data_IF_542974167480
#
_entry.id   IF_542974167480
#
_cell.length_a   1.000
_cell.length_b   1.000
_cell.length_c   1.000
_cell.angle_alpha   90.00
_cell.angle_beta   90.00
_cell.angle_gamma   90.00
#
_symmetry.space_group_name_H-M   'P 1'
#
loop_
_entity.id
_entity.type
_entity.pdbx_description
1 polymer ?
#
# COMPACT_ATOMS: atom_id res chain seq x y z
N UNK A 1 15.04 -9.60 9.24
CA UNK A 1 14.47 -10.75 10.26
C UNK A 1 15.33 -11.76 10.88
N UNK A 2 16.05 -12.88 9.61
CA UNK A 2 16.26 -14.15 10.37
C UNK A 2 17.07 -13.89 11.32
N UNK A 3 18.14 -12.67 11.84
CA UNK A 3 19.22 -12.05 12.46
C UNK A 3 18.14 -12.11 13.98
N UNK A 4 16.94 -11.23 13.77
CA UNK A 4 16.54 -10.94 15.05
C UNK A 4 15.84 -11.97 15.89
N UNK A 5 15.15 -12.91 14.78
CA UNK A 5 14.31 -14.32 14.96
C UNK A 5 15.61 -15.14 15.96
N UNK A 6 17.06 -15.44 15.77
CA UNK A 6 17.72 -16.06 16.43
C UNK A 6 18.24 -14.86 17.49
N UNK A 7 18.07 -14.12 17.95
CA UNK A 7 18.44 -13.06 19.22
C UNK A 7 17.47 -13.36 19.76
N UNK A 8 16.43 -13.28 19.59
CA UNK A 8 15.43 -13.46 20.34
C UNK A 8 14.52 -14.81 20.83
N UNK A 9 15.52 -15.69 20.11
CA UNK A 9 14.66 -17.32 20.71
C UNK A 9 13.87 -17.39 19.28
N UNK A 10 13.03 -16.64 18.35
CA UNK A 10 12.20 -16.98 18.00
C UNK A 10 12.64 -17.81 16.43
N UNK A 11 13.44 -18.44 16.21
CA UNK A 11 13.68 -19.57 15.24
C UNK A 11 13.12 -20.74 14.98
N UNK A 12 12.74 -21.08 16.68
CA UNK A 12 11.42 -21.96 16.40
C UNK A 12 10.52 -21.58 16.42
N UNK A 13 9.19 -22.59 15.80
CA UNK A 13 7.71 -22.21 15.84
C UNK A 13 7.27 -21.70 17.47
N UNK A 14 7.56 -22.36 18.50
CA UNK A 14 7.15 -22.11 19.62
C UNK A 14 7.96 -21.25 20.42
N UNK A 15 9.27 -20.96 20.17
CA UNK A 15 10.14 -19.64 20.49
C UNK A 15 9.47 -18.73 19.68
N UNK A 16 9.07 -18.62 18.98
CA UNK A 16 8.06 -17.28 17.78
C UNK A 16 7.03 -17.19 18.62
N UNK A 17 5.90 -17.83 18.80
CA UNK A 17 4.51 -18.22 19.38
C UNK A 17 5.00 -17.29 20.89
N UNK A 18 6.10 -17.89 21.91
CA UNK A 18 6.36 -17.23 23.27
C UNK A 18 6.85 -15.83 23.05
N UNK A 19 7.45 -15.04 21.77
CA UNK A 19 7.76 -14.01 21.73
C UNK A 19 7.12 -12.80 21.58
N UNK A 20 6.29 -13.24 20.73
CA UNK A 20 5.45 -12.40 19.71
C UNK A 20 3.57 -12.80 20.20
N UNK A 21 3.57 -14.14 20.89
CA UNK A 21 2.11 -14.50 21.07
C UNK A 21 1.46 -14.57 19.98
N UNK A 22 1.67 -14.34 18.89
CA UNK A 22 1.32 -14.14 17.30
C UNK A 22 0.53 -13.05 16.68
N UNK A 23 0.77 -12.21 17.99
CA UNK A 23 0.03 -10.54 18.30
C UNK A 23 0.12 -10.18 16.31
N UNK A 24 -0.86 -9.40 15.72
CA UNK A 24 -0.81 -8.90 14.36
C UNK A 24 -1.10 -7.28 15.18
N UNK A 25 -1.36 -6.79 14.00
CA UNK A 25 -1.92 -5.48 13.51
C UNK A 25 -3.27 -5.57 12.70
N UNK A 26 -3.36 -6.51 12.04
CA UNK A 26 -4.58 -7.28 10.93
C UNK A 26 -5.87 -7.72 11.59
N UNK A 27 -5.53 -8.48 12.88
CA UNK A 27 -6.69 -9.05 13.43
C UNK A 27 -6.77 -9.06 15.06
N UNK A 28 -7.39 -9.99 16.16
CA UNK A 28 -7.20 -9.69 17.20
C UNK A 28 -6.86 -11.80 17.56
N UNK A 29 -6.39 -12.18 16.69
CA UNK A 29 -6.27 -13.39 16.99
C UNK A 29 -4.84 -13.44 18.01
N UNK A 30 -4.70 -13.96 18.65
CA UNK A 30 -3.01 -14.73 19.61
C UNK A 30 -3.19 -15.51 20.36
N UNK A 31 -1.74 -15.86 20.77
CA UNK A 31 -1.68 -17.41 21.33
C UNK A 31 -0.82 -17.24 23.04
N UNK A 32 -1.64 -17.69 23.80
CA UNK A 32 -0.82 -17.90 25.34
C UNK A 32 -0.57 -19.49 25.75
N UNK A 33 0.17 -19.77 26.48
CA UNK A 33 0.49 -20.43 27.17
C UNK A 33 -0.63 -20.67 28.09
N UNK A 34 -1.52 -22.36 28.81
CA UNK A 34 -1.99 -22.37 29.25
C UNK A 34 -1.37 -21.52 30.78
N UNK A 35 -0.51 -22.17 31.24
CA UNK A 35 0.59 -21.27 32.50
C UNK A 35 0.43 -19.72 32.37
N UNK A 36 0.08 -18.72 31.55
CA UNK A 36 0.41 -17.98 31.23
C UNK A 36 -0.63 -16.83 31.93
N UNK A 37 -0.97 -16.25 32.95
CA UNK A 37 -1.86 -15.52 33.58
C UNK A 37 -1.50 -14.01 32.76
N UNK A 38 -2.12 -14.09 31.60
CA UNK A 38 -2.13 -12.75 30.79
C UNK A 38 -3.08 -12.93 30.10
N UNK A 39 -4.23 -11.95 29.91
CA UNK A 39 -5.34 -11.49 28.90
C UNK A 39 -5.30 -10.40 28.03
N UNK A 40 -6.61 -10.72 27.22
CA UNK A 40 -6.43 -9.49 25.44
C UNK A 40 -5.55 -8.55 25.95
N UNK A 41 -6.17 -7.51 27.18
CA UNK A 41 -6.08 -6.62 27.79
C UNK A 41 -4.71 -6.11 27.92
N UNK A 42 -3.86 -7.26 28.40
CA UNK A 42 -2.27 -7.02 29.15
C UNK A 42 -1.61 -6.87 27.53
N UNK A 43 -1.80 -7.21 26.58
CA UNK A 43 -0.95 -7.71 25.40
C UNK A 43 -1.65 -7.22 23.77
N UNK A 44 -2.86 -6.51 23.72
CA UNK A 44 -3.67 -5.93 22.36
C UNK A 44 -2.60 -4.76 21.96
N UNK A 45 -2.01 -5.00 20.93
CA UNK A 45 -1.38 -4.01 20.24
C UNK A 45 -1.88 -2.80 19.83
N UNK A 46 -3.24 -2.51 19.90
CA UNK A 46 -4.23 -1.57 19.63
C UNK A 46 -4.34 -0.25 20.64
N UNK A 47 -4.00 -0.77 22.36
CA UNK A 47 -4.28 -0.37 23.39
C UNK A 47 -3.02 -0.06 24.27
N UNK A 48 -1.66 -0.50 23.62
CA UNK A 48 -0.92 -1.20 24.00
C UNK A 48 0.81 -0.67 23.81
N UNK A 49 1.55 0.05 23.98
CA UNK A 49 2.93 0.63 23.19
C UNK A 49 3.43 -0.42 23.31
N UNK A 50 3.41 -1.00 21.98
CA UNK A 50 4.64 -1.81 21.47
C UNK A 50 6.05 -1.17 20.90
N UNK A 51 6.98 -2.18 21.26
CA UNK A 51 8.72 -1.39 21.24
C UNK A 51 9.20 -1.35 19.81
N UNK A 52 9.64 0.04 19.66
CA UNK A 52 10.13 0.01 18.31
C UNK A 52 11.58 -0.28 18.24
N UNK A 53 12.22 -0.52 18.93
CA UNK A 53 13.50 -0.85 18.98
C UNK A 53 14.00 -1.85 17.37
N UNK A 54 12.94 -2.63 17.08
CA UNK A 54 12.75 -3.95 16.03
C UNK A 54 12.61 -2.70 15.33
N UNK A 55 11.67 -1.82 15.14
CA UNK A 55 11.64 -0.98 13.71
C UNK A 55 12.70 -0.76 13.17
N UNK A 56 13.61 -0.19 14.10
CA UNK A 56 14.49 0.70 14.01
C UNK A 56 16.21 -0.19 13.37
N UNK A 57 15.82 -1.42 13.90
CA UNK A 57 16.18 -2.65 13.32
C UNK A 57 15.96 -2.80 11.32
N UNK A 58 14.89 -3.10 11.45
CA UNK A 58 14.02 -3.38 9.90
C UNK A 58 14.41 -2.42 9.03
N UNK A 59 14.70 -0.66 9.43
CA UNK A 59 14.79 0.36 8.70
C UNK A 59 16.59 0.77 8.87
N UNK A 60 17.20 0.19 9.45
CA UNK A 60 18.65 0.46 9.70
C UNK A 60 19.59 -0.53 9.74
N UNK A 61 19.49 -1.78 9.72
CA UNK A 61 20.31 -2.73 9.76
C UNK A 61 21.60 -2.65 11.23
N UNK A 62 21.19 -2.23 12.08
CA UNK A 62 22.44 -2.00 12.70
C UNK A 62 22.78 -3.01 14.24
N UNK A 63 23.39 -3.14 14.54
CA UNK A 63 23.72 -4.53 14.87
C UNK A 63 24.21 -4.50 16.85
N UNK A 64 23.44 -3.33 17.05
CA UNK A 64 23.39 -3.28 18.63
C UNK A 64 22.06 -2.91 19.25
N UNK A 65 20.96 -3.84 18.99
CA UNK A 65 19.45 -3.75 19.51
C UNK A 65 19.77 -4.90 21.01
N UNK A 66 19.78 -3.80 22.05
CA UNK A 66 20.02 -4.61 23.17
C UNK A 66 18.20 -5.40 22.92
N UNK A 67 17.75 -6.27 22.64
CA UNK A 67 16.55 -6.48 22.81
C UNK A 67 15.93 -7.02 24.12
N UNK A 68 15.29 -6.30 24.51
CA UNK A 68 14.22 -6.77 25.51
C UNK A 68 13.80 -7.90 25.85
N UNK A 69 13.29 -8.61 26.72
CA UNK A 69 12.08 -9.20 26.76
C UNK A 69 10.78 -8.75 26.62
N UNK A 70 10.37 -8.08 25.90
CA UNK A 70 9.34 -7.19 25.47
C UNK A 70 8.78 -8.69 24.61
N UNK A 71 7.31 -8.64 24.87
CA UNK A 71 6.16 -9.59 24.31
C UNK A 71 5.72 -8.56 22.68
N UNK A 72 5.73 -7.68 22.25
CA UNK A 72 4.93 -6.69 21.36
C UNK A 72 6.02 -6.22 20.53
N UNK A 73 5.83 -6.97 19.24
CA UNK A 73 6.56 -6.71 18.14
C UNK A 73 5.93 -7.12 17.07
N UNK A 74 5.38 -6.04 16.61
CA UNK A 74 4.47 -6.32 15.14
C UNK A 74 4.90 -6.49 13.96
N UNK A 75 5.91 -6.19 13.61
CA UNK A 75 7.08 -6.17 12.63
C UNK A 75 7.46 -7.65 12.46
N UNK A 76 7.21 -8.65 13.23
CA UNK A 76 7.43 -9.61 12.54
C UNK A 76 6.11 -10.77 12.35
N UNK A 77 5.52 -9.83 12.51
CA UNK A 77 3.96 -10.04 11.85
C UNK A 77 3.25 -9.82 10.46
N UNK A 78 3.88 -8.49 10.36
CA UNK A 78 3.69 -7.85 8.81
C UNK A 78 4.48 -8.02 7.86
N UNK A 79 3.44 -8.05 6.75
CA UNK A 79 3.70 -8.92 5.59
C UNK A 79 4.15 -7.85 4.46
N UNK A 80 4.75 -8.38 3.49
CA UNK A 80 5.08 -6.92 2.19
C UNK A 80 6.62 -7.19 2.09
N UNK A 81 6.79 -6.92 0.72
CA UNK A 81 8.39 -6.72 0.56
C UNK A 81 9.72 -5.59 0.62
N UNK A 82 8.88 -4.46 0.99
CA UNK A 82 9.13 -3.06 1.07
C UNK A 82 9.24 -3.34 2.89
N UNK A 83 10.40 -2.52 3.37
CA UNK A 83 11.28 -1.88 4.87
C UNK A 83 9.81 -1.20 4.91
N UNK A 84 9.49 -1.71 6.29
CA UNK A 84 8.22 -1.34 6.75
C UNK A 84 8.02 -1.47 8.21
N UNK A 85 8.08 0.08 8.73
CA UNK A 85 7.29 -0.40 10.35
C UNK A 85 6.30 0.87 11.13
N UNK A 86 5.99 0.05 12.32
CA UNK A 86 4.78 0.54 12.84
C UNK A 86 5.83 1.45 13.98
N UNK A 87 4.44 2.53 14.06
CA UNK A 87 5.14 3.85 15.59
C UNK A 87 4.06 3.87 16.04
N UNK A 88 4.02 3.59 17.39
CA UNK A 88 2.98 4.27 18.52
C UNK A 88 3.38 5.78 18.37
N UNK A 89 2.35 6.92 17.83
CA UNK A 89 2.40 8.47 17.88
C UNK A 89 1.49 8.87 18.69
N UNK A 90 1.54 10.10 18.50
CA UNK A 90 0.10 10.53 19.99
C UNK A 90 -1.09 10.63 19.27
N UNK A 91 -1.42 10.59 18.35
CA UNK A 91 -2.69 10.36 17.27
C UNK A 91 -2.97 8.90 16.97
N UNK A 92 -2.20 7.83 17.44
CA UNK A 92 -2.31 6.75 16.80
C UNK A 92 -1.36 5.83 16.51
N UNK A 93 -1.74 4.62 16.17
CA UNK A 93 -0.68 3.88 15.02
C UNK A 93 -0.53 3.92 13.90
N UNK A 94 1.18 4.40 13.53
CA UNK A 94 1.41 4.68 12.39
C UNK A 94 2.26 3.51 11.84
N UNK A 95 1.94 3.05 10.18
CA UNK A 95 2.81 2.71 8.89
C UNK A 95 3.80 3.35 8.93
N UNK A 96 5.12 3.83 8.81
CA UNK A 96 6.11 4.01 7.91
C UNK A 96 6.93 2.99 7.15
N UNK A 97 6.73 3.72 5.90
CA UNK A 97 7.30 2.86 4.24
C UNK A 97 7.93 3.50 3.88
N UNK A 98 9.57 2.80 3.74
CA UNK A 98 10.52 3.59 3.52
C UNK A 98 11.04 2.76 1.60
N UNK A 99 11.43 3.79 0.98
CA UNK A 99 11.90 3.86 -0.44
C UNK A 99 12.53 2.76 -1.28
N UNK A 100 13.02 2.10 -2.12
CA UNK A 100 13.83 1.10 -2.24
C UNK A 100 15.65 1.49 -2.32
N UNK A 101 16.56 0.83 -2.26
CA UNK A 101 17.62 1.29 -2.59
C UNK A 101 18.52 0.65 -3.54
N UNK A 102 19.83 0.60 -3.66
CA UNK A 102 20.68 -0.23 -4.17
C UNK A 102 20.41 0.31 -5.74
N UNK A 103 19.55 1.03 -6.23
CA UNK A 103 19.39 1.60 -7.78
C UNK A 103 19.45 2.93 -8.00
N UNK A 104 19.87 3.17 -9.13
CA UNK A 104 19.45 4.57 -9.43
C UNK A 104 18.22 5.42 -9.59
N UNK A 105 17.06 4.77 -9.87
CA UNK A 105 15.73 4.73 -9.66
C UNK A 105 15.28 4.40 -8.38
N UNK A 106 15.32 4.27 -7.11
CA UNK A 106 15.27 3.49 -6.03
C UNK A 106 15.17 5.32 -5.42
N UNK A 107 13.93 4.04 -4.49
CA UNK A 107 13.14 5.13 -3.45
C UNK A 107 12.45 6.37 -3.38
N UNK A 108 11.89 6.36 -4.77
CA UNK A 108 10.70 6.65 -4.97
C UNK A 108 9.15 6.80 -5.07
N UNK A 109 9.42 5.34 -4.20
CA UNK A 109 8.06 4.51 -4.23
C UNK A 109 7.32 5.49 -2.58
N UNK A 110 8.01 6.02 -1.70
CA UNK A 110 6.95 6.86 -0.64
C UNK A 110 6.37 8.35 -1.16
N UNK A 111 6.70 8.50 -2.34
CA UNK A 111 5.88 10.37 -3.30
C UNK A 111 4.81 9.36 -4.20
N UNK A 112 5.08 8.03 -4.71
CA UNK A 112 3.86 7.26 -5.42
C UNK A 112 3.20 7.07 -4.37
N UNK A 113 2.98 6.68 -3.06
CA UNK A 113 2.32 6.46 -2.15
C UNK A 113 1.43 7.77 -1.83
N UNK A 114 2.14 8.73 -1.29
CA UNK A 114 1.42 9.94 -1.00
C UNK A 114 0.77 10.85 -2.13
N UNK A 115 0.71 10.40 -3.62
CA UNK A 115 0.26 11.17 -4.68
C UNK A 115 -0.54 10.20 -4.91
N UNK A 116 -0.58 8.57 -5.43
CA UNK A 116 -2.07 8.13 -5.11
C UNK A 116 -2.84 8.03 -4.10
N UNK A 117 -2.51 8.09 -2.90
CA UNK A 117 -3.80 8.73 -1.96
C UNK A 117 -4.40 9.12 -1.93
N UNK A 118 -4.10 10.75 -2.75
CA UNK A 118 -4.67 12.08 -2.96
C UNK A 118 -5.70 11.70 -4.06
N UNK A 119 -5.69 10.84 -4.94
CA UNK A 119 -6.61 10.44 -6.15
C UNK A 119 -7.34 9.14 -5.58
N UNK A 120 -7.36 8.26 -4.52
CA UNK A 120 -8.14 7.14 -4.02
C UNK A 120 -9.26 8.23 -2.91
N UNK A 121 -8.40 9.03 -2.02
CA UNK A 121 -9.45 9.96 -1.28
C UNK A 121 -10.61 10.42 -2.02
N UNK A 122 -10.63 10.61 -3.02
CA UNK A 122 -11.48 11.34 -4.12
C UNK A 122 -12.67 10.32 -4.73
N UNK A 123 -12.10 9.58 -4.73
CA UNK A 123 -13.06 8.04 -5.26
C UNK A 123 -13.39 7.06 -5.11
N UNK A 124 -13.02 6.91 -3.60
CA UNK A 124 -12.97 6.10 -2.97
C UNK A 124 -12.62 5.84 -1.54
N UNK A 125 -13.07 5.22 -0.17
CA UNK A 125 -12.14 4.83 1.06
C UNK A 125 -11.08 4.19 0.63
N UNK A 126 -10.00 5.04 1.36
CA UNK A 126 -8.34 4.96 1.15
C UNK A 126 -8.01 5.23 2.54
N UNK A 127 -7.05 4.42 2.81
CA UNK A 127 -5.83 5.08 3.38
C UNK A 127 -4.83 6.31 2.88
N UNK A 128 -5.20 7.55 3.84
CA UNK A 128 -4.38 8.64 3.42
C UNK A 128 -2.92 8.30 4.00
N UNK A 129 -2.38 8.37 3.06
CA UNK A 129 -0.39 8.78 3.06
C UNK A 129 0.05 10.49 3.09
N UNK A 130 0.91 10.37 3.87
CA UNK A 130 1.64 11.75 4.51
C UNK A 130 2.86 11.69 3.66
N UNK A 131 3.80 12.34 3.58
CA UNK A 131 5.53 12.45 3.54
C UNK A 131 6.28 13.11 4.77
N UNK A 132 6.55 11.91 5.50
CA UNK A 132 7.94 12.84 6.53
C UNK A 132 9.18 12.42 6.13
N UNK A 133 10.19 13.39 6.81
CA UNK A 133 11.27 12.77 7.33
C UNK A 133 11.56 11.72 8.55
N UNK A 134 11.97 10.48 8.81
CA UNK A 134 12.42 9.78 9.29
C UNK A 134 13.82 9.16 9.81
N UNK A 135 14.69 10.12 10.63
CA UNK A 135 16.29 9.47 10.86
C UNK A 135 16.58 9.76 9.42
N UNK A 136 16.82 11.07 8.79
CA UNK A 136 17.05 11.77 7.63
C UNK A 136 16.67 11.07 6.29
N UNK A 137 16.02 9.76 5.91
CA UNK A 137 15.12 9.48 4.97
C UNK A 137 13.57 9.60 4.73
N UNK A 138 13.14 9.81 3.51
CA UNK A 138 11.92 10.26 3.25
C UNK A 138 11.45 8.99 3.52
N UNK A 139 9.91 9.21 3.97
CA UNK A 139 9.33 7.96 4.04
C UNK A 139 8.05 8.30 4.00
N UNK A 140 7.04 7.56 3.42
CA UNK A 140 5.45 7.67 3.29
C UNK A 140 4.61 6.96 4.64
N UNK A 141 3.97 8.01 5.33
CA UNK A 141 3.68 7.51 6.66
C UNK A 141 2.04 7.54 6.67
N UNK A 142 1.20 6.43 6.76
CA UNK A 142 -0.09 6.47 7.04
C UNK A 142 -0.75 5.92 8.58
N UNK A 143 -1.97 6.01 8.54
CA UNK A 143 -2.44 5.78 10.21
C UNK A 143 -3.33 4.42 9.75
N UNK A 144 -3.13 3.40 10.42
CA UNK A 144 -3.80 1.85 10.39
C UNK A 144 -5.44 1.89 10.53
N UNK A 145 -5.72 1.33 9.57
CA UNK A 145 -6.94 1.25 9.73
C UNK A 145 -8.14 0.45 10.25
N UNK A 146 -7.01 -0.68 10.62
CA UNK A 146 -7.88 -1.80 11.83
C UNK A 146 -8.01 -1.08 13.19
N UNK A 147 -8.67 -2.01 13.83
CA UNK A 147 -8.70 -1.93 15.29
C UNK A 147 -9.08 -3.28 16.34
N UNK A 148 -9.16 -3.09 16.87
CA UNK A 148 -9.93 -4.22 17.92
C UNK A 148 -10.97 -4.67 17.43
N UNK A 149 -12.01 -4.30 16.53
CA UNK A 149 -13.36 -4.26 16.25
C UNK A 149 -13.09 -4.83 14.77
N UNK A 150 -12.11 -4.29 14.25
CA UNK A 150 -12.38 -4.63 12.71
C UNK A 150 -10.91 -5.35 12.24
N UNK A 151 -10.14 -5.67 12.05
CA UNK A 151 -9.74 -6.55 11.36
C UNK A 151 -9.49 -6.58 9.75
N UNK A 152 -8.58 -6.94 8.93
CA UNK A 152 -8.50 -6.92 7.77
C UNK A 152 -8.11 -8.44 6.96
N UNK A 153 -8.47 -8.61 5.85
CA UNK A 153 -8.37 -10.43 5.40
C UNK A 153 -8.09 -9.78 3.47
N UNK A 154 -6.82 -10.00 3.46
CA UNK A 154 -6.56 -10.65 1.94
C UNK A 154 -7.51 -11.17 1.42
N UNK A 155 -8.24 -10.69 -0.26
CA UNK A 155 -9.15 -11.39 -0.88
C UNK A 155 -8.42 -12.91 -1.40
N UNK A 156 -6.80 -12.97 -1.22
CA UNK A 156 -6.12 -14.26 -1.70
C UNK A 156 -6.62 -15.52 -0.29
N UNK A 157 -6.92 -14.92 0.87
CA UNK A 157 -7.12 -15.78 1.75
C UNK A 157 -8.39 -16.51 1.38
N UNK A 158 -9.42 -16.63 0.86
CA UNK A 158 -10.61 -16.91 0.37
C UNK A 158 -10.66 -17.67 -1.07
N UNK A 159 -9.47 -16.67 -1.96
CA UNK A 159 -9.76 -17.43 -3.36
C UNK A 159 -8.51 -17.66 -3.65
N UNK A 160 -7.99 -19.12 -3.97
CA UNK A 160 -6.59 -19.67 -4.00
C UNK A 160 -6.01 -19.67 -5.47
N UNK A 161 -6.93 -18.93 -6.63
CA UNK A 161 -6.82 -19.09 -7.85
C UNK A 161 -7.53 -17.64 -8.45
N UNK A 162 -6.46 -17.03 -9.95
CA UNK A 162 -6.65 -16.00 -9.81
C UNK A 162 -7.70 -15.72 -10.73
N UNK A 163 -8.63 -14.10 -10.01
CA UNK A 163 -9.75 -13.83 -10.60
C UNK A 163 -9.40 -12.84 -11.39
N UNK A 164 -10.91 -13.30 -12.12
CA UNK A 164 -11.38 -12.12 -13.38
C UNK A 164 -11.78 -10.89 -13.06
N UNK A 165 -11.68 -10.03 -13.72
CA UNK A 165 -12.46 -8.65 -13.36
C UNK A 165 -14.40 -9.17 -12.94
N UNK A 166 -14.81 -9.71 -13.98
CA UNK A 166 -16.31 -9.60 -13.98
C UNK A 166 -16.64 -11.18 -12.51
N UNK A 167 -15.20 -11.79 -12.44
CA UNK A 167 -15.74 -12.51 -10.92
C UNK A 167 -15.54 -11.67 -10.16
N UNK A 168 -14.70 -10.93 -9.98
CA UNK A 168 -14.59 -9.62 -8.59
C UNK A 168 -15.34 -9.17 -8.14
N UNK A 169 -15.93 -8.44 -9.34
CA UNK A 169 -16.96 -8.01 -9.73
C UNK A 169 -18.44 -8.44 -8.86
N UNK A 170 -19.00 -9.54 -9.12
CA UNK A 170 -19.62 -10.42 -8.94
C UNK A 170 -19.39 -10.93 -6.99
N UNK A 171 -18.22 -11.22 -6.76
CA UNK A 171 -17.87 -11.16 -5.62
C UNK A 171 -18.29 -10.43 -4.32
N UNK A 172 -17.91 -8.90 -4.65
CA UNK A 172 -17.71 -7.96 -4.23
C UNK A 172 -19.71 -6.81 -4.07
N UNK A 173 -20.08 -7.45 -5.03
CA UNK A 173 -21.56 -7.61 -5.83
C UNK A 173 -22.67 -8.27 -4.52
N UNK A 174 -22.17 -9.40 -4.40
CA UNK A 174 -22.88 -10.38 -3.05
C UNK A 174 -22.89 -9.60 -1.49
N UNK A 175 -21.29 -8.64 -1.53
CA UNK A 175 -21.32 -7.93 0.15
C UNK A 175 -21.77 -6.60 -0.12
N UNK A 176 -22.50 -6.18 -1.17
CA UNK A 176 -23.16 -4.56 -1.57
C UNK A 176 -21.51 -3.32 -1.28
N UNK A 177 -20.40 -4.03 -1.95
CA UNK A 177 -19.40 -3.22 -2.58
C UNK A 177 -18.92 -3.38 -3.71
N UNK A 178 -19.67 -3.95 -4.59
CA UNK A 178 -18.99 -3.31 -6.14
C UNK A 178 -18.78 -2.26 -6.38
N UNK A 179 -19.73 -1.28 -6.22
CA UNK A 179 -19.26 0.19 -6.71
C UNK A 179 -17.95 0.61 -5.86
N UNK A 180 -17.62 0.28 -4.60
CA UNK A 180 -16.24 0.58 -4.02
C UNK A 180 -15.01 -0.16 -4.88
N UNK A 181 -15.74 -1.15 -5.02
CA UNK A 181 -14.38 -2.44 -6.12
C UNK A 181 -14.21 -1.50 -7.18
N UNK A 182 -15.47 -1.07 -7.89
CA UNK A 182 -15.06 -0.37 -9.65
C UNK A 182 -14.29 0.67 -8.81
N UNK A 183 -14.39 1.59 -8.31
CA UNK A 183 -13.72 2.90 -7.87
C UNK A 183 -11.86 2.58 -7.86
N UNK A 184 -11.74 1.24 -7.20
CA UNK A 184 -10.60 1.13 -6.92
C UNK A 184 -9.96 0.64 -8.10
N UNK A 185 -10.35 0.12 -8.92
CA UNK A 185 -9.88 -0.20 -10.46
C UNK A 185 -9.31 0.87 -11.19
N UNK A 186 -10.94 2.05 -10.96
CA UNK A 186 -10.12 3.23 -11.91
C UNK A 186 -9.69 4.35 -11.27
N UNK A 187 -9.27 3.99 -9.91
CA UNK A 187 -8.21 4.66 -9.61
C UNK A 187 -6.79 4.44 -9.75
N UNK A 188 -6.75 2.66 -9.71
CA UNK A 188 -5.60 1.96 -9.94
C UNK A 188 -5.36 2.01 -11.49
N UNK A 189 -6.13 2.44 -12.14
CA UNK A 189 -6.00 2.93 -14.08
C UNK A 189 -5.50 4.68 -13.61
N UNK A 190 -6.33 5.51 -12.69
CA UNK A 190 -5.42 6.80 -12.70
C UNK A 190 -4.13 6.63 -12.49
N UNK A 191 -3.91 5.88 -11.67
CA UNK A 191 -2.42 5.88 -11.07
C UNK A 191 -1.20 5.03 -11.76
N UNK A 192 -1.92 4.61 -12.72
CA UNK A 192 -0.85 3.61 -13.16
C UNK A 192 0.08 2.47 -12.16
N UNK A 193 -1.09 1.74 -11.38
CA UNK A 193 -0.59 0.94 -9.97
C UNK A 193 -0.28 -0.60 -10.89
N UNK A 194 0.39 -0.69 -10.73
CA UNK A 194 0.77 -1.96 -11.05
C UNK A 194 1.20 -3.20 -10.31
N UNK A 195 0.56 -3.06 -8.75
CA UNK A 195 0.80 -3.70 -7.96
C UNK A 195 -0.70 -3.97 -6.96
N UNK A 196 -1.23 -4.20 -7.35
CA UNK A 196 -3.07 -4.00 -6.70
C UNK A 196 -3.20 -6.06 -6.88
N UNK A 197 -2.28 -6.66 -6.06
CA UNK A 197 -2.03 -7.88 -6.13
C UNK A 197 -3.17 -8.20 -5.03
N UNK A 198 -3.38 -9.79 -5.06
CA UNK A 198 -4.62 -10.19 -4.24
C UNK A 198 -4.79 -10.48 -2.56
N UNK A 199 -3.06 -9.67 -2.35
CA UNK A 199 -2.72 -9.36 -0.62
C UNK A 199 -3.11 -7.52 -0.91
N UNK A 200 -3.26 -6.69 -1.33
CA UNK A 200 -3.02 -5.38 -1.66
C UNK A 200 -4.97 -5.16 -1.66
N UNK A 201 -5.58 -6.06 -1.14
CA UNK A 201 -7.08 -5.62 -1.29
C UNK A 201 -8.03 -6.69 -0.89
N UNK A 202 -9.12 -6.88 -0.44
CA UNK A 202 -9.69 -7.49 0.62
C UNK A 202 -11.18 -7.55 1.49
N UNK A 203 -11.29 -8.02 2.54
CA UNK A 203 -12.28 -7.34 3.38
C UNK A 203 -11.87 -6.49 4.72
N UNK A 204 -12.67 -5.83 5.16
CA UNK A 204 -12.81 -5.42 6.62
C UNK A 204 -13.59 -6.48 7.55
N UNK A 205 -13.38 -6.86 8.51
CA UNK A 205 -13.93 -8.36 8.94
C UNK A 205 -13.59 -7.85 10.77
N UNK A 206 -15.33 -8.32 11.43
CA UNK A 206 -15.54 -8.42 12.85
C UNK A 206 -14.43 -9.15 13.02
N UNK A 207 -13.34 -8.98 14.23
CA UNK A 207 -12.86 -9.69 14.82
C UNK A 207 -13.39 -10.61 16.08
N UNK A 208 -14.80 -10.43 16.05
CA UNK A 208 -15.13 -11.39 17.14
C UNK A 208 -16.06 -12.02 16.31
N UNK A 209 -16.66 -12.27 15.17
CA UNK A 209 -17.65 -12.89 14.83
C UNK A 209 -16.59 -13.84 13.47
N UNK A 210 -15.57 -12.82 12.82
CA UNK A 210 -14.75 -12.94 11.49
C UNK A 210 -15.46 -13.32 10.34
N UNK A 211 -16.93 -12.70 10.51
CA UNK A 211 -17.72 -12.10 9.36
C UNK A 211 -16.77 -10.94 8.34
N UNK A 212 -16.99 -11.26 6.89
CA UNK A 212 -16.51 -10.32 5.90
C UNK A 212 -17.60 -9.00 5.78
N UNK A 213 -17.53 -8.31 6.06
CA UNK A 213 -18.20 -6.70 6.07
C UNK A 213 -18.29 -5.82 5.26
N UNK A 214 -17.26 -5.33 4.27
CA UNK A 214 -17.11 -4.62 3.38
C UNK A 214 -15.71 -4.26 2.53
N UNK A 215 -15.85 -3.81 1.46
CA UNK A 215 -14.29 -4.03 0.85
C UNK A 215 -13.12 -3.17 1.69
N UNK A 216 -12.14 -3.19 2.25
CA UNK A 216 -11.56 -2.69 2.94
C UNK A 216 -10.96 -1.65 2.28
N UNK A 217 -10.18 -0.54 3.06
CA UNK A 217 -9.43 1.35 2.50
C UNK A 217 -8.52 0.37 1.86
N UNK A 218 -8.79 1.18 0.75
CA UNK A 218 -7.59 0.91 -0.60
C UNK A 218 -5.91 1.17 0.46
N UNK A 219 -5.27 0.70 0.23
CA UNK A 219 -3.71 1.12 0.69
C UNK A 219 -2.54 0.14 -0.42
N UNK A 220 -1.52 0.74 0.25
CA UNK A 220 -0.46 0.16 -0.71
C UNK A 220 -0.37 0.34 -1.53
N UNK A 221 0.05 2.13 -2.18
CA UNK A 221 0.05 2.49 -3.58
C UNK A 221 2.03 2.47 -3.85
N UNK A 222 2.83 2.30 -3.09
CA UNK A 222 4.42 2.65 -3.39
C UNK A 222 4.67 2.30 -4.94
N UNK A 223 4.20 0.99 -6.05
CA UNK A 223 3.99 1.18 -7.03
C UNK A 223 3.39 2.01 -7.90
N UNK A 224 2.44 2.70 -7.49
CA UNK A 224 1.79 3.99 -8.38
C UNK A 224 2.32 4.75 -8.67
N UNK A 225 1.71 5.55 -9.78
CA UNK A 225 2.91 6.68 -10.76
C UNK A 225 4.63 6.03 -11.43
N UNK A 226 4.40 4.90 -11.48
CA UNK A 226 5.96 4.22 -12.19
C UNK A 226 6.79 4.69 -11.56
N UNK A 227 7.13 4.74 -9.90
CA UNK A 227 8.17 4.77 -9.41
C UNK A 227 9.47 4.74 -9.47
N UNK A 228 9.62 3.90 -10.76
CA UNK A 228 10.73 3.08 -11.18
C UNK A 228 11.19 3.65 -12.65
N UNK A 229 10.30 4.84 -12.82
CA UNK A 229 10.47 5.22 -14.43
C UNK A 229 11.46 6.25 -14.66
N UNK A 230 12.47 6.23 -15.51
CA UNK A 230 13.52 7.09 -15.20
C UNK A 230 13.25 7.79 -16.77
N UNK A 231 13.63 9.42 -16.66
CA UNK A 231 13.44 10.39 -17.33
C UNK A 231 14.72 10.09 -18.78
N UNK A 232 14.28 10.68 -20.07
CA UNK A 232 15.43 10.09 -20.76
C UNK A 232 15.73 8.40 -21.25
N UNK A 233 15.31 7.38 -20.86
CA UNK A 233 15.15 5.60 -20.62
C UNK A 233 13.88 5.59 -21.40
N UNK A 234 12.87 5.75 -20.10
CA UNK A 234 11.63 4.78 -20.24
C UNK A 234 10.83 5.75 -20.34
N UNK A 235 11.30 7.39 -20.30
CA UNK A 235 10.31 8.10 -20.64
C UNK A 235 10.48 9.74 -21.26
N UNK A 236 10.44 10.49 -22.05
CA UNK A 236 10.92 11.93 -21.87
C UNK A 236 12.04 11.58 -23.22
N UNK A 237 12.88 12.76 -23.38
CA UNK A 237 13.87 12.38 -24.38
C UNK A 237 15.01 12.19 -24.62
N UNK A 238 15.86 11.29 -25.29
CA UNK A 238 16.92 10.34 -24.66
C UNK A 238 18.29 11.14 -24.92
N UNK A 239 19.78 11.22 -24.61
CA UNK A 239 20.32 11.75 -25.20
C UNK A 239 20.63 11.75 -26.20
N UNK A 240 20.61 11.07 -26.93
CA UNK A 240 20.43 10.76 -28.77
C UNK A 240 19.24 11.51 -29.71
N UNK A 241 18.49 11.64 -28.45
CA UNK A 241 17.35 12.76 -29.30
C UNK A 241 16.21 11.82 -29.76
N UNK A 242 16.13 10.75 -29.65
CA UNK A 242 15.17 9.35 -29.62
C UNK A 242 14.04 9.79 -28.29
N UNK A 243 12.81 9.69 -28.41
CA UNK A 243 11.88 9.79 -27.81
C UNK A 243 11.24 8.42 -26.93
N UNK A 244 11.66 7.25 -26.03
CA UNK A 244 11.22 5.95 -25.77
C UNK A 244 9.64 5.89 -25.99
N UNK A 245 8.91 5.25 -26.08
CA UNK A 245 8.06 4.73 -26.25
C UNK A 245 7.31 4.52 -24.76
N UNK A 246 6.46 5.59 -24.02
CA UNK A 246 5.80 5.01 -23.04
C UNK A 246 4.77 4.31 -22.59
N UNK A 247 3.37 3.70 -23.51
CA UNK A 247 2.96 2.60 -23.81
C UNK A 247 3.41 1.70 -23.84
N UNK A 248 4.59 1.53 -24.70
CA UNK A 248 5.44 0.26 -24.58
C UNK A 248 5.90 -0.36 -23.04
N UNK A 249 6.48 0.52 -22.85
CA UNK A 249 6.84 0.48 -20.93
C UNK A 249 5.86 0.11 -20.47
N UNK A 250 4.97 0.62 -20.39
CA UNK A 250 3.56 0.22 -19.71
C UNK A 250 2.99 -1.00 -19.64
N UNK A 251 2.89 -1.64 -21.36
CA UNK A 251 2.74 -2.87 -21.60
C UNK A 251 3.54 -4.07 -21.44
N UNK A 252 4.73 -3.91 -20.67
CA UNK A 252 5.33 -4.87 -19.67
C UNK A 252 5.17 -4.70 -18.22
N UNK A 253 4.02 -3.65 -17.70
CA UNK A 253 3.99 -3.22 -16.21
C UNK A 253 2.24 -3.64 -16.20
N UNK A 254 1.52 -4.01 -17.19
CA UNK A 254 0.17 -3.91 -16.77
C UNK A 254 -0.66 -4.19 -15.61
N UNK A 255 -1.54 -4.05 -15.26
CA UNK A 255 -2.21 -4.13 -14.07
C UNK A 255 -2.75 -5.34 -13.48
N UNK A 256 -2.81 -5.78 -12.34
CA UNK A 256 -2.71 -7.44 -12.17
C UNK A 256 -4.31 -7.31 -12.11
N UNK A 257 -5.38 -6.60 -12.15
CA UNK A 257 -6.82 -6.69 -12.59
C UNK A 257 -7.54 -6.15 -13.52
N UNK A 258 -7.65 -6.93 -14.97
CA UNK A 258 -8.07 -6.67 -16.05
C UNK A 258 -6.97 -6.68 -17.78
N UNK A 259 -6.95 -6.79 -18.55
CA UNK A 259 -6.38 -6.80 -19.75
C UNK A 259 -5.52 -5.70 -19.93
N UNK A 260 -5.68 -4.49 -19.93
CA UNK A 260 -4.49 -3.26 -19.37
C UNK A 260 -5.50 -1.87 -18.51
N UNK A 261 -4.61 -1.00 -18.65
CA UNK A 261 -4.98 0.11 -17.02
C UNK A 261 -6.73 0.41 -17.78
N UNK A 262 -6.44 0.98 -19.50
CA UNK A 262 -8.06 1.84 -19.83
C UNK A 262 -9.18 1.21 -19.93
N UNK A 263 -9.08 0.02 -20.95
CA UNK A 263 -9.90 -0.38 -21.01
C UNK A 263 -11.16 -1.41 -20.25
N UNK A 264 -10.89 -1.86 -19.30
CA UNK A 264 -11.68 -2.22 -18.20
C UNK A 264 -12.02 -1.20 -17.07
N UNK A 265 -11.09 -0.39 -17.13
CA UNK A 265 -11.65 1.33 -16.46
C UNK A 265 -13.25 1.42 -16.89
N UNK A 266 -12.62 1.70 -18.38
CA UNK A 266 -13.86 2.49 -19.06
C UNK A 266 -15.26 1.09 -19.49
N UNK A 267 -15.02 -0.07 -19.09
CA UNK A 267 -16.19 -0.84 -19.28
C UNK A 267 -16.77 -0.95 -17.39
N UNK A 268 -16.52 -0.11 -16.50
CA UNK A 268 -17.30 -0.48 -15.22
C UNK A 268 -17.74 0.78 -14.74
N UNK A 269 -17.18 1.82 -15.81
CA UNK A 269 -17.49 3.18 -15.52
C UNK A 269 -19.39 3.54 -15.14
N UNK A 270 -19.36 4.35 -13.93
CA UNK A 270 -20.83 4.66 -13.35
C UNK A 270 -20.85 5.89 -13.41
N UNK A 271 -22.04 6.84 -13.95
CA UNK A 271 -21.80 8.05 -13.71
C UNK A 271 -21.20 9.22 -12.69
N UNK A 272 -21.25 8.38 -11.55
CA UNK A 272 -20.62 8.74 -10.25
C UNK A 272 -19.37 8.68 -10.10
N UNK A 273 -18.87 7.76 -10.49
CA UNK A 273 -17.49 7.31 -10.47
C UNK A 273 -17.17 7.98 -12.11
N UNK A 274 -17.39 8.31 -12.95
CA UNK A 274 -16.84 9.34 -14.11
C UNK A 274 -17.23 10.79 -13.82
N UNK A 275 -17.74 11.23 -12.92
CA UNK A 275 -17.82 12.82 -12.20
C UNK A 275 -16.41 12.85 -11.05
N UNK A 276 -16.16 11.48 -10.72
CA UNK A 276 -14.90 11.98 -9.86
C UNK A 276 -14.12 11.14 -10.42
N UNK A 277 -14.07 11.15 -11.62
CA UNK A 277 -12.95 11.21 -12.78
C UNK A 277 -12.51 12.59 -13.56
N UNK A 278 -13.65 13.03 -13.88
CA UNK A 278 -13.65 14.31 -14.07
C UNK A 278 -12.99 15.54 -13.04
N UNK A 279 -13.47 15.17 -11.80
CA UNK A 279 -12.84 16.27 -10.38
C UNK A 279 -11.63 15.83 -10.55
N UNK A 280 -10.91 14.59 -10.23
CA UNK A 280 -9.84 13.88 -10.30
C UNK A 280 -8.76 14.88 -11.25
N UNK A 281 -9.28 14.66 -12.70
CA UNK A 281 -8.74 15.62 -13.79
C UNK A 281 -8.01 16.83 -13.33
N UNK A 282 -8.90 17.34 -12.92
CA UNK A 282 -8.85 19.01 -12.63
C UNK A 282 -7.83 19.23 -12.03
N UNK A 283 -7.99 18.44 -10.55
CA UNK A 283 -7.36 18.74 -9.18
C UNK A 283 -6.14 18.23 -8.89
N UNK A 284 -5.02 19.56 -8.76
CA UNK A 284 -3.87 19.10 -9.23
C UNK A 284 -3.41 18.42 -8.08
N UNK A 285 -2.46 17.60 -7.88
CA UNK A 285 -1.75 16.46 -7.07
C UNK A 285 -0.04 17.14 -6.28
N UNK A 286 -0.22 17.03 -5.21
CA UNK A 286 0.90 18.12 -4.62
C UNK A 286 1.86 17.29 -3.89
N UNK A 287 2.85 17.66 -3.64
CA UNK A 287 3.78 16.57 -2.93
C UNK A 287 5.27 17.10 -2.16
N UNK A 288 5.80 17.42 -0.89
CA UNK A 288 7.00 18.64 -1.18
C UNK A 288 7.80 17.99 -1.81
N UNK A 289 8.84 18.34 -2.75
CA UNK A 289 9.67 18.20 -3.76
C UNK A 289 11.01 18.30 -2.42
N UNK A 290 12.04 17.46 -3.44
CA UNK A 290 13.34 17.88 -2.73
C UNK A 290 14.59 17.24 -4.47
N UNK A 291 15.55 17.03 -3.89
CA UNK A 291 16.65 16.96 -5.16
C UNK A 291 16.60 15.59 -5.81
N UNK A 292 15.75 14.74 -5.15
CA UNK A 292 15.69 13.25 -5.55
C UNK A 292 14.28 13.35 -6.41
N UNK A 293 13.21 13.90 -5.68
CA UNK A 293 11.77 14.09 -6.19
C UNK A 293 11.37 15.54 -6.70
N UNK A 294 12.10 15.79 -7.91
CA UNK A 294 12.13 17.72 -8.44
C UNK A 294 10.39 18.04 -8.77
N UNK A 295 9.89 19.25 -8.77
CA UNK A 295 8.74 20.10 -9.36
C UNK A 295 9.08 19.41 -11.12
N UNK A 296 9.65 18.83 -11.70
CA UNK A 296 9.53 18.34 -12.54
C UNK A 296 8.89 17.33 -12.71
N UNK A 297 9.50 16.25 -11.65
CA UNK A 297 8.77 14.74 -11.72
C UNK A 297 7.56 14.97 -11.28
N UNK A 298 7.15 15.88 -10.55
CA UNK A 298 5.35 16.26 -9.90
C UNK A 298 4.67 16.35 -11.14
N UNK A 299 4.95 17.63 -12.21
CA UNK A 299 4.35 18.08 -12.92
C UNK A 299 4.19 16.39 -14.23
N UNK A 300 5.29 15.77 -14.13
CA UNK A 300 5.20 14.61 -15.02
C UNK A 300 3.81 13.35 -14.14
N UNK A 301 3.75 13.37 -13.04
CA UNK A 301 2.78 12.81 -12.44
C UNK A 301 1.71 13.58 -12.35
N UNK A 302 1.29 14.32 -12.59
CA UNK A 302 0.23 15.70 -12.87
C UNK A 302 -0.09 15.44 -14.35
N UNK A 303 0.38 15.13 -15.13
CA UNK A 303 0.49 15.15 -16.65
C UNK A 303 0.09 13.49 -16.98
N UNK A 304 0.57 12.72 -16.40
CA UNK A 304 -0.06 10.92 -16.27
C UNK A 304 -1.07 11.41 -15.60
N UNK A 305 -2.02 11.21 -14.43
CA UNK A 305 -3.26 11.16 -14.04
C UNK A 305 -4.00 11.56 -14.79
N UNK A 306 -3.73 13.24 -15.75
CA UNK A 306 -4.62 13.31 -16.56
C UNK A 306 -5.08 12.94 -17.91
N UNK A 307 -3.67 12.38 -18.52
CA UNK A 307 -3.77 11.58 -19.48
C UNK A 307 -4.53 10.16 -19.21
N UNK A 308 -4.47 9.69 -18.13
CA UNK A 308 -5.47 8.56 -17.97
C UNK A 308 -6.82 9.07 -17.32
N UNK A 309 -6.83 10.05 -16.68
CA UNK A 309 -8.28 10.72 -16.50
C UNK A 309 -9.15 10.59 -18.34
N UNK A 310 -8.54 11.36 -18.96
CA UNK A 310 -8.85 11.84 -20.55
C UNK A 310 -8.95 10.33 -21.16
N UNK A 311 -8.54 9.70 -21.24
CA UNK A 311 -7.87 8.37 -21.42
C UNK A 311 -9.61 7.20 -21.09
N UNK A 312 -9.69 7.53 -19.67
CA UNK A 312 -10.83 6.71 -19.09
C UNK A 312 -12.15 7.27 -19.75
N UNK A 313 -12.10 8.68 -19.68
CA UNK A 313 -13.24 9.34 -20.37
C UNK A 313 -13.55 9.54 -21.67
N UNK A 314 -12.68 8.96 -22.65
CA UNK A 314 -12.57 8.28 -23.57
C UNK A 314 -11.99 9.45 -25.17
N UNK A 315 -11.38 10.15 -24.43
CA UNK A 315 -10.18 11.16 -25.31
C UNK A 315 -9.65 10.07 -26.02
N UNK A 316 -8.64 10.45 -27.29
CA UNK A 316 -7.28 10.13 -27.76
C UNK A 316 -5.93 10.89 -27.11
N UNK A 317 -5.82 11.03 -25.87
CA UNK A 317 -4.59 11.82 -25.17
C UNK A 317 -3.49 11.10 -25.44
N UNK A 318 -2.65 11.55 -25.56
CA UNK A 318 -1.36 11.48 -25.62
C UNK A 318 0.04 12.05 -24.66
N UNK A 319 1.07 10.89 -23.94
CA UNK A 319 1.98 11.40 -23.09
C UNK A 319 2.60 12.71 -23.60
N UNK A 320 2.67 13.80 -23.15
CA UNK A 320 3.26 14.58 -23.33
C UNK A 320 4.54 15.32 -22.63
N UNK A 321 5.65 14.78 -22.39
CA UNK A 321 6.98 14.28 -21.19
C UNK A 321 7.73 15.27 -21.65
#
# INVERSE_FOLDING_TARGET
>A
MNKILELCGGKTKSGFIALTHCLSLTDTLWVKSERENISWKDVNLYENHFDEDISKFVIYGHDVVKFQKSTKYPELTTDGAYDKCWLNEKDGIHLIKTGSSGARNAGLEPYGDVLASQVFEKICCSVKYDLRKYDGRVVSDCKIFTSQEFGYRPIALFYKVRLTLPKLLEIYREFNCEDEFRRMVVADCITLNSDRHFGNFGFLVNNETFERTELNPCFDFNMAFVPLAEDGFDFGVRGDGSMPDFDEYLSKRSPVIGCDYVAPARAILTPEIKKCVEEIRETPLSVPCDDKFTEKRLSQKNMIKNVQCERILGFDSKWEF
#
